data_IF_935882281760
#
_entry.id   IF_935882281760
#
_cell.length_a   1.000
_cell.length_b   1.000
_cell.length_c   1.000
_cell.angle_alpha   90.00
_cell.angle_beta   90.00
_cell.angle_gamma   90.00
#
_symmetry.space_group_name_H-M   'P 1'
#
loop_
_entity.id
_entity.type
_entity.pdbx_description
1 polymer ?
#
# COMPACT_ATOMS: atom_id res chain seq x y z
N UNK A 1 -4.76 16.13 11.77
CA UNK A 1 -2.90 15.45 11.13
C UNK A 1 -3.18 15.53 9.59
N UNK A 2 -2.12 15.23 9.44
CA UNK A 2 -2.09 15.71 8.15
C UNK A 2 -2.03 14.83 6.95
N UNK A 3 -3.34 14.24 6.16
CA UNK A 3 -3.39 13.22 5.34
C UNK A 3 -1.95 12.53 4.30
N UNK A 4 -1.37 13.80 3.47
CA UNK A 4 0.20 13.74 2.79
C UNK A 4 0.91 13.11 3.34
N UNK A 5 1.00 13.74 4.82
CA UNK A 5 2.02 13.50 5.96
C UNK A 5 2.11 12.11 5.86
N UNK A 6 0.70 12.00 6.54
CA UNK A 6 0.55 9.97 7.36
C UNK A 6 0.92 9.08 6.00
N UNK A 7 0.20 9.68 4.92
CA UNK A 7 0.16 8.77 3.84
C UNK A 7 1.72 8.58 2.99
N UNK A 8 2.12 9.53 3.28
CA UNK A 8 3.96 9.65 3.09
C UNK A 8 4.34 8.43 3.84
N UNK A 9 4.32 8.60 5.02
CA UNK A 9 4.60 7.57 6.40
C UNK A 9 4.58 6.29 6.01
N UNK A 10 3.28 6.17 5.90
CA UNK A 10 2.71 4.45 5.76
C UNK A 10 3.41 4.32 3.91
N UNK A 11 3.38 5.11 2.88
CA UNK A 11 4.29 4.22 1.77
C UNK A 11 5.70 4.46 1.68
N UNK A 12 6.01 4.91 2.85
CA UNK A 12 7.78 4.59 2.57
C UNK A 12 8.08 3.68 3.38
N UNK A 13 7.34 2.90 5.09
CA UNK A 13 7.43 2.10 5.45
C UNK A 13 7.78 0.70 4.69
N UNK A 14 9.11 -0.05 5.32
CA UNK A 14 9.82 -0.95 4.73
C UNK A 14 9.69 -2.38 5.58
N UNK A 15 8.48 -2.21 6.84
CA UNK A 15 7.79 -3.06 7.79
C UNK A 15 7.16 -3.18 7.41
N UNK A 16 6.57 -4.54 7.30
CA UNK A 16 5.15 -4.92 6.26
C UNK A 16 3.65 -4.65 7.61
N UNK A 17 4.28 -5.22 9.30
CA UNK A 17 3.28 -4.81 9.98
C UNK A 17 3.02 -2.85 10.46
N UNK A 18 4.13 -2.46 10.46
CA UNK A 18 4.08 -0.76 10.27
C UNK A 18 3.40 -0.36 9.27
N UNK A 19 2.94 -0.87 8.16
CA UNK A 19 2.99 -0.29 6.91
C UNK A 19 1.04 -0.71 6.79
N UNK A 20 1.16 -1.83 7.58
CA UNK A 20 -0.46 -2.30 8.03
C UNK A 20 -1.21 -1.24 8.39
N UNK A 21 -0.52 -0.95 9.72
CA UNK A 21 -0.78 -0.21 10.91
C UNK A 21 -1.14 1.11 10.38
N UNK A 22 -0.16 1.75 9.65
CA UNK A 22 -0.08 3.02 9.71
C UNK A 22 -1.55 3.08 8.40
N UNK A 23 -1.52 2.10 7.89
CA UNK A 23 -2.47 2.28 6.34
C UNK A 23 -4.15 2.10 7.45
N UNK A 24 -4.36 1.39 8.18
CA UNK A 24 -5.64 1.13 8.88
C UNK A 24 -5.67 2.58 9.98
N UNK A 25 -5.13 3.24 10.55
CA UNK A 25 -4.76 3.89 11.65
C UNK A 25 -5.43 5.21 10.39
N UNK A 26 -4.47 5.53 9.64
CA UNK A 26 -5.34 6.52 7.93
C UNK A 26 -6.63 6.54 8.06
N UNK A 27 -7.06 5.11 7.61
CA UNK A 27 -8.50 5.14 7.44
C UNK A 27 -9.35 5.39 8.24
N UNK A 28 -9.27 4.92 9.35
CA UNK A 28 -9.67 5.10 10.60
C UNK A 28 -9.60 6.83 11.28
N UNK A 29 -8.82 7.66 11.01
CA UNK A 29 -8.83 8.78 10.67
C UNK A 29 -9.75 9.89 9.32
N UNK A 30 -9.53 8.78 8.56
CA UNK A 30 -10.50 9.17 7.08
C UNK A 30 -12.01 9.27 7.38
N UNK A 31 -12.08 8.33 7.82
CA UNK A 31 -13.61 8.08 8.36
C UNK A 31 -13.84 8.84 9.70
N UNK A 32 -13.32 9.32 10.77
CA UNK A 32 -13.60 9.95 12.12
C UNK A 32 -13.76 11.42 11.70
N UNK A 33 -13.27 11.95 10.20
CA UNK A 33 -13.05 12.89 9.38
C UNK A 33 -11.86 14.07 10.16
N UNK A 34 -10.98 13.28 10.76
CA UNK A 34 -9.66 13.78 11.96
C UNK A 34 -8.69 14.35 10.94
N UNK A 35 -8.77 14.24 9.71
CA UNK A 35 -7.32 14.17 8.71
C UNK A 35 -7.73 15.85 7.46
N UNK A 36 -6.48 16.67 7.89
CA UNK A 36 -6.51 17.81 7.02
C UNK A 36 -6.00 17.32 5.98
N UNK A 37 -6.39 18.09 4.70
CA UNK A 37 -5.95 17.80 3.16
C UNK A 37 -5.28 19.22 2.74
N UNK A 38 -4.36 19.48 3.01
CA UNK A 38 -3.84 20.95 2.89
C UNK A 38 -2.29 20.66 2.16
N UNK A 39 -2.68 20.66 0.81
CA UNK A 39 -1.20 20.27 0.05
C UNK A 39 0.47 20.72 0.91
N UNK A 40 0.93 19.79 0.57
CA UNK A 40 2.42 20.58 1.07
C UNK A 40 3.14 21.18 -0.06
N UNK A 41 4.22 21.90 0.53
CA UNK A 41 4.60 22.45 -0.20
C UNK A 41 5.63 22.03 -1.47
N UNK A 42 5.98 20.50 -1.00
CA UNK A 42 6.65 20.34 -1.92
C UNK A 42 6.48 18.77 -2.26
N UNK A 43 5.78 17.97 -2.96
CA UNK A 43 6.05 16.88 -3.84
C UNK A 43 7.10 16.01 -3.56
N UNK A 44 7.79 14.88 -2.98
CA UNK A 44 8.82 14.67 -3.35
C UNK A 44 8.53 13.19 -4.32
N UNK A 45 9.59 13.10 -4.66
CA UNK A 45 9.54 11.96 -5.77
C UNK A 45 10.39 10.39 -4.95
N UNK A 46 9.21 9.50 -5.22
CA UNK A 46 9.25 8.18 -4.50
C UNK A 46 10.08 7.28 -5.40
N UNK A 47 11.14 6.78 -5.16
CA UNK A 47 11.74 6.13 -6.30
C UNK A 47 11.75 4.33 -5.89
N UNK A 48 11.66 4.19 -4.47
CA UNK A 48 11.28 3.03 -4.13
C UNK A 48 10.11 3.12 -2.74
N UNK A 49 9.02 2.94 -3.17
CA UNK A 49 7.59 2.89 -2.15
C UNK A 49 8.08 1.61 -1.25
N UNK A 50 8.35 2.45 0.13
CA UNK A 50 8.27 1.04 1.28
C UNK A 50 8.45 0.03 1.03
N UNK A 51 9.72 -0.83 0.28
CA UNK A 51 9.38 -2.19 -0.19
C UNK A 51 10.14 -3.00 0.68
N UNK A 52 9.54 -4.18 1.07
CA UNK A 52 10.20 -4.84 2.55
C UNK A 52 11.64 -5.56 1.54
N UNK A 53 12.47 -5.85 2.87
CA UNK A 53 13.78 -6.03 2.29
C UNK A 53 13.58 -8.05 1.71
N UNK A 54 12.41 -8.61 2.11
CA UNK A 54 12.06 -9.91 1.34
C UNK A 54 10.41 -9.75 0.34
N UNK A 55 10.02 -10.55 -0.44
CA UNK A 55 11.34 -11.52 -1.16
C UNK A 55 12.01 -10.68 -1.91
N UNK A 56 13.34 -11.40 -2.81
CA UNK A 56 14.60 -10.39 -3.72
C UNK A 56 13.70 -10.02 -4.73
N UNK A 57 14.10 -8.84 -5.85
CA UNK A 57 13.32 -8.50 -6.64
C UNK A 57 13.62 -9.20 -7.83
N UNK A 58 13.60 -10.19 -8.39
CA UNK A 58 13.76 -10.92 -9.92
C UNK A 58 13.55 -10.48 -10.94
N UNK A 59 14.19 -10.28 -12.35
CA UNK A 59 13.29 -10.45 -13.32
C UNK A 59 12.59 -11.25 -13.81
N UNK A 60 11.36 -10.38 -14.63
CA UNK A 60 10.30 -11.38 -14.66
C UNK A 60 10.53 -12.79 -15.50
N UNK A 61 11.49 -12.44 -16.20
CA UNK A 61 11.76 -14.51 -16.99
C UNK A 61 11.93 -15.41 -15.68
N UNK A 62 12.52 -14.71 -14.26
CA UNK A 62 13.13 -15.72 -13.42
C UNK A 62 12.46 -16.16 -11.95
N UNK A 63 10.71 -15.73 -12.16
CA UNK A 63 9.75 -15.84 -11.55
C UNK A 63 9.46 -17.30 -11.87
N UNK A 64 9.36 -17.67 -11.02
CA UNK A 64 8.80 -19.38 -11.00
C UNK A 64 7.39 -19.42 -11.67
N UNK A 65 7.31 -20.44 -12.63
CA UNK A 65 5.75 -20.75 -12.85
C UNK A 65 4.88 -21.44 -12.12
N UNK A 66 3.76 -20.77 -12.17
CA UNK A 66 2.89 -21.66 -11.50
C UNK A 66 2.18 -22.54 -12.34
N UNK A 67 1.63 -23.75 -11.42
CA UNK A 67 1.39 -25.09 -11.68
C UNK A 67 0.09 -25.61 -10.85
N UNK A 68 -0.63 -27.01 -11.34
CA UNK A 68 -1.29 -27.19 -10.45
C UNK A 68 -0.94 -28.12 -9.09
N UNK A 69 0.33 -27.96 -8.59
CA UNK A 69 0.60 -28.90 -8.02
C UNK A 69 0.49 -27.94 -6.03
N UNK A 70 0.56 -28.29 -5.10
CA UNK A 70 0.95 -27.98 -3.48
C UNK A 70 1.67 -26.92 -3.68
N UNK A 71 2.46 -26.96 -4.73
CA UNK A 71 3.20 -26.61 -4.93
C UNK A 71 3.24 -25.14 -5.65
N UNK A 72 2.25 -25.23 -6.14
CA UNK A 72 1.95 -24.52 -7.33
C UNK A 72 0.58 -22.78 -6.94
N UNK A 73 -0.22 -24.05 -6.09
CA UNK A 73 -1.01 -23.73 -5.22
C UNK A 73 0.36 -22.37 -4.08
N UNK A 74 0.88 -22.83 -3.62
CA UNK A 74 1.78 -21.65 -2.52
C UNK A 74 2.15 -20.62 -3.23
N UNK A 75 3.11 -21.16 -4.42
CA UNK A 75 3.33 -19.36 -5.58
C UNK A 75 2.31 -19.05 -6.08
N UNK A 76 1.21 -19.67 -6.41
CA UNK A 76 -0.20 -18.72 -6.44
C UNK A 76 -0.44 -17.69 -5.57
N UNK A 77 -0.81 -18.20 -3.98
CA UNK A 77 -0.84 -17.35 -2.73
C UNK A 77 0.18 -16.26 -2.44
N UNK A 78 1.42 -16.46 -2.52
CA UNK A 78 2.97 -15.89 -2.90
C UNK A 78 2.45 -14.25 -4.07
N UNK A 79 2.21 -14.79 -4.96
CA UNK A 79 1.60 -14.09 -6.08
C UNK A 79 0.77 -13.37 -5.84
N UNK A 80 0.02 -13.53 -5.26
CA UNK A 80 -1.68 -12.43 -4.53
C UNK A 80 -1.21 -11.75 -3.78
N UNK A 81 -0.39 -12.34 -2.39
CA UNK A 81 0.38 -11.11 -1.81
C UNK A 81 1.08 -10.05 -2.46
N UNK A 82 1.93 -10.40 -3.06
CA UNK A 82 2.53 -9.45 -4.15
C UNK A 82 1.68 -8.41 -4.25
N UNK A 83 0.41 -8.80 -5.14
CA UNK A 83 -0.03 -7.79 -6.06
C UNK A 83 -1.00 -6.82 -4.74
N UNK A 84 -1.59 -7.82 -4.07
CA UNK A 84 -2.05 -6.63 -2.83
C UNK A 84 -1.21 -5.32 -2.19
N UNK A 85 -0.47 -6.00 -1.88
CA UNK A 85 0.83 -5.41 -1.55
C UNK A 85 1.24 -3.99 -2.03
N UNK A 86 1.71 -4.27 -3.57
CA UNK A 86 1.21 -3.14 -4.43
C UNK A 86 0.55 -2.38 -4.36
N UNK A 87 -0.86 -3.04 -4.65
CA UNK A 87 -2.05 -1.71 -4.62
C UNK A 87 -2.42 -1.23 -3.14
N UNK A 88 -1.48 -1.67 -2.21
CA UNK A 88 -1.60 -0.44 -1.13
C UNK A 88 -0.44 0.33 -1.37
N UNK A 89 0.66 0.01 -2.42
CA UNK A 89 1.30 1.10 -2.56
C UNK A 89 1.05 2.08 -3.53
N UNK A 90 0.02 1.69 -4.38
CA UNK A 90 -0.30 2.39 -5.40
C UNK A 90 -1.40 3.48 -4.68
N UNK A 91 -2.41 2.92 -4.45
CA UNK A 91 -3.12 3.60 -3.70
C UNK A 91 -2.54 4.59 -2.87
N UNK A 92 -1.54 4.39 -1.66
CA UNK A 92 -0.83 5.25 -1.07
C UNK A 92 -0.41 6.37 -2.11
N UNK A 93 0.10 6.25 -2.92
CA UNK A 93 1.33 6.91 -3.80
C UNK A 93 0.39 7.88 -4.68
N UNK A 94 -0.89 7.24 -4.59
CA UNK A 94 -1.94 8.39 -5.52
C UNK A 94 -2.49 9.35 -4.31
N UNK A 95 -2.71 9.07 -2.88
CA UNK A 95 -3.29 10.00 -2.17
C UNK A 95 -2.27 11.33 -2.01
N UNK A 96 -0.69 10.66 -1.95
CA UNK A 96 0.23 11.28 -1.53
C UNK A 96 0.98 12.38 -2.82
N UNK A 97 0.64 11.95 -3.72
CA UNK A 97 1.35 12.36 -5.21
C UNK A 97 0.15 13.65 -5.72
N UNK A 98 -1.12 13.51 -5.24
CA UNK A 98 -1.80 14.50 -6.57
C UNK A 98 -3.00 14.92 -5.05
N UNK A 99 -2.30 16.31 -4.81
CA UNK A 99 -2.52 16.88 -3.84
C UNK A 99 -3.10 18.18 -3.98
N UNK A 100 -3.69 18.32 -5.47
CA UNK A 100 -4.76 19.19 -5.79
C UNK A 100 -5.88 18.66 -6.53
N UNK A 101 -6.56 17.99 -5.40
CA UNK A 101 -7.39 16.89 -6.06
C UNK A 101 -8.46 17.03 -4.65
N UNK A 102 -10.04 16.83 -5.03
CA UNK A 102 -10.96 16.65 -4.30
C UNK A 102 -10.92 15.96 -3.01
N UNK A 103 -11.56 16.39 -1.87
CA UNK A 103 -11.42 15.82 -0.33
C UNK A 103 -11.90 14.10 -0.73
N UNK A 104 -12.84 13.79 -2.13
CA UNK A 104 -13.80 12.78 -1.81
C UNK A 104 -12.49 11.82 -2.78
N UNK A 105 -11.96 12.15 -3.81
CA UNK A 105 -10.05 11.45 -3.84
C UNK A 105 -9.74 10.49 -2.75
N UNK A 106 -9.14 11.52 -2.13
CA UNK A 106 -8.34 11.15 -1.68
C UNK A 106 -9.12 10.02 -0.06
N UNK A 107 -10.22 10.55 0.34
CA UNK A 107 -10.90 9.31 0.58
C UNK A 107 -11.27 7.93 -0.22
N UNK A 108 -11.35 7.66 -1.07
CA UNK A 108 -11.61 6.84 -2.23
C UNK A 108 -10.46 5.94 -2.30
N UNK A 109 -9.16 6.21 -2.33
CA UNK A 109 -7.92 6.23 -2.47
C UNK A 109 -7.19 5.33 -1.23
N UNK A 110 -7.40 6.22 -0.23
CA UNK A 110 -7.02 5.30 1.36
C UNK A 110 -8.16 4.24 1.73
N UNK A 111 -9.63 4.03 1.34
CA UNK A 111 -10.18 3.22 1.56
C UNK A 111 -9.53 1.73 0.76
N UNK A 112 -8.94 2.09 -0.62
CA UNK A 112 -8.80 1.38 -1.15
C UNK A 112 -7.00 0.49 -0.42
N UNK A 113 -6.69 1.24 -0.08
CA UNK A 113 -5.62 0.69 0.48
C UNK A 113 -5.61 -0.14 1.73
N UNK A 114 -6.83 0.59 2.50
CA UNK A 114 -7.51 -0.13 3.87
C UNK A 114 -7.47 -1.40 3.25
N UNK A 115 -8.49 -1.48 2.55
CA UNK A 115 -9.22 -2.98 1.67
C UNK A 115 -8.24 -3.61 0.94
N UNK A 116 -6.90 -3.26 0.55
CA UNK A 116 -5.99 -4.11 0.16
C UNK A 116 -5.08 -4.56 1.13
N UNK A 117 -5.25 -3.70 2.00
CA UNK A 117 -3.85 -4.27 3.40
C UNK A 117 -5.20 -5.63 4.37
N UNK A 118 -6.56 -5.48 4.33
CA UNK A 118 -6.58 -6.35 5.01
C UNK A 118 -6.95 -7.71 3.48
N UNK A 119 -6.88 -8.55 2.52
CA UNK A 119 -7.05 -8.96 2.32
C UNK A 119 -5.24 -9.22 2.06
N UNK A 120 -4.67 -8.93 2.05
CA UNK A 120 -3.21 -9.32 2.12
C UNK A 120 -2.94 -9.97 3.52
N UNK A 121 -3.57 -9.00 4.90
CA UNK A 121 -3.22 -9.62 5.89
C UNK A 121 -3.94 -11.26 5.99
N UNK A 122 -5.56 -11.42 5.25
CA UNK A 122 -6.19 -12.21 5.33
C UNK A 122 -5.82 -13.56 4.55
N UNK A 123 -4.92 -13.14 3.63
CA UNK A 123 -3.68 -14.31 2.94
C UNK A 123 -2.46 -14.99 3.34
N UNK A 124 -2.20 -13.87 4.30
CA UNK A 124 -0.75 -14.04 5.22
C UNK A 124 -0.84 -14.96 6.40
N UNK A 125 -2.25 -14.94 6.63
CA UNK A 125 -2.41 -16.10 7.82
C UNK A 125 -2.25 -17.11 7.67
#
# INVERSE_FOLDING_TARGET
>A
MNAFELTHQALMSNVIDDKIKLTQQLQSLSIDQKLNYKATQKIQKIPNPGRPKKPELVRFQSVPQRDKSNLGLIKTIHAICHIEFNAINLALDAVYRFQDMPKQFYQNWIKVAFEESQHFTLISN
#
